data_IF_946402897869
#
_entry.id   IF_946402897869
#
_cell.length_a   1.000
_cell.length_b   1.000
_cell.length_c   1.000
_cell.angle_alpha   90.00
_cell.angle_beta   90.00
_cell.angle_gamma   90.00
#
_symmetry.space_group_name_H-M   'P 1'
#
loop_
_entity.id
_entity.type
_entity.pdbx_description
1 polymer ?
#
# COMPACT_ATOMS: atom_id res chain seq x y z
N UNK A 1 -2.14 12.58 8.16
CA UNK A 1 -1.54 12.07 7.25
C UNK A 1 -0.11 11.83 7.02
N UNK A 2 0.62 13.15 6.75
CA UNK A 2 2.01 13.47 6.68
C UNK A 2 2.95 12.78 7.33
N UNK A 3 2.77 12.60 9.22
CA UNK A 3 3.17 12.14 10.55
C UNK A 3 3.00 10.87 10.23
N UNK A 4 2.03 9.96 9.86
CA UNK A 4 1.41 8.53 9.96
C UNK A 4 2.62 8.15 8.91
N UNK A 5 2.52 8.34 7.54
CA UNK A 5 3.38 8.14 6.17
C UNK A 5 5.00 8.34 6.75
N UNK A 6 5.45 9.24 7.56
CA UNK A 6 6.55 9.35 7.85
C UNK A 6 7.16 8.81 8.86
N UNK A 7 6.14 8.30 9.97
CA UNK A 7 6.58 6.95 10.85
C UNK A 7 6.39 5.87 10.14
N UNK A 8 5.44 5.05 9.39
CA UNK A 8 5.61 4.11 8.45
C UNK A 8 6.84 3.84 7.70
N UNK A 9 7.47 5.19 6.90
CA UNK A 9 8.27 5.27 6.22
C UNK A 9 10.24 4.27 7.13
N UNK A 10 9.74 4.65 8.26
CA UNK A 10 10.88 4.18 9.33
C UNK A 10 11.00 2.50 9.31
N UNK A 11 9.75 2.13 9.63
CA UNK A 11 9.63 1.06 9.58
C UNK A 11 10.07 -0.48 8.46
N UNK A 12 10.67 -1.89 9.13
CA UNK A 12 11.01 -2.71 7.88
C UNK A 12 9.54 -3.37 7.22
N UNK A 13 10.25 -3.78 6.05
CA UNK A 13 9.40 -4.19 5.26
C UNK A 13 8.51 -5.55 5.98
N UNK A 14 9.01 -5.98 6.20
CA UNK A 14 8.33 -6.91 7.36
C UNK A 14 7.19 -6.48 8.50
N UNK A 15 7.44 -5.05 9.23
CA UNK A 15 7.11 -4.38 10.08
C UNK A 15 5.68 -3.68 9.17
N UNK A 16 5.76 -3.20 8.30
CA UNK A 16 5.09 -2.66 6.95
C UNK A 16 4.02 -3.82 6.59
N UNK A 17 4.37 -4.73 6.03
CA UNK A 17 3.11 -6.16 6.26
C UNK A 17 2.54 -6.65 7.22
N UNK A 18 3.31 -6.49 8.57
CA UNK A 18 2.64 -6.93 9.66
C UNK A 18 0.98 -5.59 9.75
N UNK A 19 1.54 -4.43 9.99
CA UNK A 19 0.72 -2.94 9.56
C UNK A 19 -0.74 -3.14 9.04
N UNK A 20 -0.09 -3.71 7.25
CA UNK A 20 -1.13 -4.24 6.32
C UNK A 20 -1.93 -5.43 6.86
N UNK A 21 -1.43 -6.38 7.05
CA UNK A 21 -1.78 -7.74 8.04
C UNK A 21 -2.93 -7.60 9.10
N UNK A 22 -2.85 -6.52 9.87
CA UNK A 22 -3.16 -5.99 11.42
C UNK A 22 -4.82 -5.47 11.05
N UNK A 23 -5.73 -6.76 10.47
CA UNK A 23 -6.79 -5.97 10.16
C UNK A 23 -7.61 -5.89 11.18
N UNK A 24 -8.85 -5.37 10.97
CA UNK A 24 -9.68 -4.55 12.78
C UNK A 24 -10.51 -6.32 12.99
N UNK A 25 -9.41 -6.79 13.51
CA UNK A 25 -9.82 -8.10 14.31
C UNK A 25 -9.72 -7.96 15.76
N UNK A 26 -10.99 -7.89 16.19
CA UNK A 26 -11.83 -7.67 17.15
C UNK A 26 -11.34 -9.08 18.37
N UNK A 27 -10.16 -9.61 18.00
CA UNK A 27 -9.51 -10.57 18.84
C UNK A 27 -9.40 -9.62 19.99
N UNK A 28 -9.70 -10.66 21.49
CA UNK A 28 -9.28 -10.17 22.10
C UNK A 28 -7.39 -10.94 22.40
N UNK A 29 -6.67 -11.63 21.76
CA UNK A 29 -5.49 -12.06 21.56
C UNK A 29 -5.27 -11.63 20.40
N UNK A 30 -4.22 -10.68 20.20
CA UNK A 30 -4.02 -10.11 19.13
C UNK A 30 -2.30 -11.32 18.24
N UNK A 31 -2.93 -11.83 16.99
CA UNK A 31 -2.42 -12.85 16.32
C UNK A 31 -0.65 -12.32 16.70
N UNK A 32 -0.23 -13.58 16.51
CA UNK A 32 1.62 -13.51 16.40
C UNK A 32 2.43 -13.04 15.15
N UNK A 33 3.25 -11.88 15.39
CA UNK A 33 3.18 -11.33 14.19
C UNK A 33 4.07 -11.71 13.12
N UNK A 34 4.35 -13.19 12.77
CA UNK A 34 4.50 -14.09 11.75
C UNK A 34 3.67 -13.88 11.33
N UNK A 35 2.17 -14.44 11.70
CA UNK A 35 0.43 -14.38 11.41
C UNK A 35 0.10 -12.93 10.61
N UNK A 36 0.46 -11.55 10.92
CA UNK A 36 -0.13 -10.79 10.53
C UNK A 36 0.77 -10.54 9.08
N UNK A 37 2.15 -10.67 8.67
CA UNK A 37 3.23 -10.62 8.13
C UNK A 37 2.42 -11.23 6.90
N UNK A 38 2.67 -12.74 7.06
CA UNK A 38 2.22 -13.68 6.28
C UNK A 38 0.59 -12.94 5.71
N UNK A 39 -0.67 -12.92 6.41
CA UNK A 39 -1.76 -11.77 6.18
C UNK A 39 -1.53 -10.83 5.53
N UNK A 40 -0.87 -10.04 5.62
CA UNK A 40 -0.81 -8.59 4.81
C UNK A 40 0.07 -8.82 3.52
N UNK A 41 0.72 -9.57 3.65
CA UNK A 41 1.74 -10.52 2.09
C UNK A 41 0.35 -11.21 1.52
N UNK A 42 -0.50 -12.03 1.77
CA UNK A 42 -2.04 -12.37 1.38
C UNK A 42 -2.72 -11.93 0.22
N UNK A 43 -3.23 -10.69 1.72
CA UNK A 43 -4.19 -9.44 1.17
C UNK A 43 -3.65 -8.77 0.08
N UNK A 44 -2.45 -8.37 0.32
CA UNK A 44 -1.89 -7.58 -0.88
C UNK A 44 -1.97 -8.66 -2.60
N UNK A 45 -1.11 -9.77 -2.48
CA UNK A 45 -1.12 -10.16 -3.29
C UNK A 45 -3.09 -10.40 -4.10
N UNK A 46 -3.69 -11.05 -2.90
CA UNK A 46 -5.24 -11.03 -3.54
C UNK A 46 -5.85 -9.83 -4.26
N UNK A 47 -5.48 -8.74 -3.44
CA UNK A 47 -5.75 -7.13 -3.86
C UNK A 47 -5.29 -6.20 -4.88
N UNK A 48 -4.09 -7.25 -5.51
CA UNK A 48 -2.66 -6.52 -6.27
C UNK A 48 -3.65 -6.14 -7.83
N UNK A 49 -4.11 -6.87 -8.21
CA UNK A 49 -4.83 -6.73 -9.16
C UNK A 49 -5.85 -5.02 -9.13
N UNK A 50 -6.58 -4.86 -8.26
CA UNK A 50 -7.43 -3.98 -7.76
C UNK A 50 -6.40 -2.48 -7.51
N UNK A 51 -5.87 -2.95 -6.70
CA UNK A 51 -4.79 -1.78 -6.73
C UNK A 51 -4.19 -1.58 -7.78
N UNK A 52 -3.35 -1.67 -8.97
CA UNK A 52 -2.56 -1.82 -10.14
C UNK A 52 -3.85 -0.83 -10.72
N UNK A 53 -4.83 -1.54 -10.94
CA UNK A 53 -5.97 -1.10 -11.66
C UNK A 53 -6.04 0.49 -11.00
N UNK A 54 -6.60 0.93 -10.02
CA UNK A 54 -6.32 2.20 -9.44
C UNK A 54 -5.32 3.04 -9.38
N UNK A 55 -4.35 2.58 -9.09
CA UNK A 55 -2.87 3.25 -9.13
C UNK A 55 -2.17 3.56 -10.08
N UNK A 56 -2.26 2.55 -11.37
CA UNK A 56 -1.58 2.62 -12.84
C UNK A 56 -2.74 3.58 -13.82
N UNK A 57 -4.26 3.52 -13.64
CA UNK A 57 -4.93 4.36 -14.36
C UNK A 57 -5.65 5.79 -13.73
N UNK A 58 -4.72 5.93 -12.53
CA UNK A 58 -4.95 7.70 -12.14
C UNK A 58 -4.04 8.46 -13.11
N UNK A 59 -5.30 9.18 -13.66
CA UNK A 59 -4.26 10.32 -14.72
C UNK A 59 -3.65 11.47 -13.36
N UNK A 60 -4.15 11.27 -12.04
CA UNK A 60 -2.95 12.05 -11.30
C UNK A 60 -1.78 11.30 -11.35
N UNK A 61 -1.91 10.58 -11.24
CA UNK A 61 -0.63 9.59 -10.87
C UNK A 61 0.58 9.35 -12.39
N UNK A 62 -0.59 9.61 -13.44
CA UNK A 62 0.60 9.77 -14.68
C UNK A 62 0.92 11.16 -14.95
N UNK A 63 0.72 12.66 -14.39
CA UNK A 63 1.43 14.29 -14.10
C UNK A 63 2.28 13.42 -12.94
N UNK A 64 2.61 12.83 -11.92
CA UNK A 64 3.41 12.56 -11.27
C UNK A 64 4.65 11.34 -11.18
N UNK A 65 4.36 10.79 -12.02
CA UNK A 65 5.24 10.20 -12.60
C UNK A 65 6.78 10.71 -12.93
N UNK A 66 6.99 11.59 -12.77
CA UNK A 66 8.19 12.89 -12.76
C UNK A 66 8.23 13.66 -11.54
N UNK A 67 7.76 13.16 -10.71
CA UNK A 67 7.67 14.05 -9.28
C UNK A 67 8.58 13.40 -8.32
N UNK A 68 9.51 13.80 -7.89
CA UNK A 68 10.11 13.50 -6.37
C UNK A 68 9.19 13.00 -5.83
N UNK A 69 9.74 11.74 -4.72
CA UNK A 69 8.97 10.77 -4.11
C UNK A 69 8.22 11.46 -2.57
N UNK A 70 7.83 12.65 -2.98
CA UNK A 70 7.69 13.05 -1.23
C UNK A 70 6.03 13.27 -1.74
N UNK A 71 5.30 13.41 -3.13
CA UNK A 71 4.03 14.02 -3.78
C UNK A 71 3.27 12.28 -3.79
N UNK A 72 4.93 11.25 -4.04
CA UNK A 72 3.59 9.80 -4.30
C UNK A 72 2.50 9.64 -2.86
N UNK A 73 3.21 10.05 -2.35
CA UNK A 73 2.66 9.74 -0.61
C UNK A 73 0.90 10.30 -0.49
N UNK A 74 0.77 11.30 -1.64
CA UNK A 74 -0.74 12.46 -1.38
C UNK A 74 -1.50 11.20 -2.01
N UNK A 75 -1.19 10.98 -3.00
CA UNK A 75 -1.83 10.50 -4.57
C UNK A 75 -2.07 9.26 -3.83
N UNK A 76 -1.40 8.44 -3.44
CA UNK A 76 -1.75 7.47 -3.39
C UNK A 76 -2.88 7.05 -1.81
N UNK A 77 -2.74 8.13 -0.92
CA UNK A 77 -3.20 8.21 0.07
C UNK A 77 -5.07 8.84 -0.68
N UNK A 78 -4.99 9.67 -1.26
CA UNK A 78 -5.95 10.16 -1.93
C UNK A 78 -7.14 8.56 -2.17
N UNK A 79 -6.55 7.55 -2.88
CA UNK A 79 -7.13 6.59 -3.24
C UNK A 79 -7.43 5.37 -1.44
N UNK A 80 -7.50 5.82 -0.78
CA UNK A 80 -7.74 5.35 0.23
C UNK A 80 -8.93 5.37 1.02
N UNK A 81 -9.76 6.12 0.15
CA UNK A 81 -11.43 6.18 0.01
C UNK A 81 -12.11 4.75 -0.64
N UNK A 82 -11.13 3.92 -1.84
CA UNK A 82 -11.56 2.80 -2.37
C UNK A 82 -11.48 1.96 -1.52
N UNK A 83 -10.31 2.12 -1.34
CA UNK A 83 -9.38 0.69 0.02
C UNK A 83 -10.77 0.91 1.30
N UNK A 84 -11.83 0.54 1.13
CA UNK A 84 -12.88 0.57 2.34
C UNK A 84 -12.77 -0.71 2.61
N UNK A 85 -12.33 -0.52 4.21
CA UNK A 85 -12.25 -1.42 4.90
C UNK A 85 -10.90 -2.39 5.77
N UNK A 86 -10.64 -2.05 7.01
CA UNK A 86 -9.56 -2.61 7.77
C UNK A 86 -8.03 -3.13 7.28
N UNK A 87 -7.38 -2.14 6.74
CA UNK A 87 -6.34 -1.90 6.19
C UNK A 87 -5.61 -0.98 6.51
N UNK A 88 -4.07 -1.01 6.72
CA UNK A 88 -3.25 0.25 7.14
C UNK A 88 -3.08 1.27 5.57
N UNK A 89 -3.97 2.04 5.21
CA UNK A 89 -3.15 2.93 4.42
C UNK A 89 -1.87 3.22 4.00
N UNK A 90 -1.75 3.89 5.22
CA UNK A 90 -0.23 4.32 5.20
C UNK A 90 1.05 3.08 4.93
N UNK A 91 0.83 2.08 5.87
CA UNK A 91 1.52 1.05 5.34
C UNK A 91 1.17 0.59 3.52
N UNK A 92 0.41 0.48 3.20
CA UNK A 92 0.35 0.09 1.79
C UNK A 92 1.14 1.25 0.69
N UNK A 93 0.82 2.41 1.01
CA UNK A 93 1.57 3.54 0.55
C UNK A 93 3.21 3.14 0.42
N UNK A 94 3.18 3.01 2.15
CA UNK A 94 4.87 2.90 1.74
C UNK A 94 5.43 1.66 1.21
N UNK A 95 5.02 0.53 1.11
CA UNK A 95 4.81 -0.65 0.55
C UNK A 95 4.87 -0.32 -0.98
N UNK A 96 4.36 0.51 -1.38
CA UNK A 96 4.07 0.57 -3.39
C UNK A 96 5.43 1.72 -3.51
N UNK A 97 5.76 2.59 -2.63
CA UNK A 97 6.98 3.38 -2.62
C UNK A 97 8.22 2.75 -3.29
N UNK A 98 8.35 1.47 -1.75
CA UNK A 98 9.53 1.02 -2.01
C UNK A 98 9.47 -0.33 -3.57
N UNK A 99 8.23 -0.67 -3.65
CA UNK A 99 8.49 -1.40 -4.93
C UNK A 99 8.72 -0.51 -6.15
N UNK A 100 8.71 0.57 -6.06
CA UNK A 100 8.62 1.65 -7.10
C UNK A 100 7.16 1.50 -7.99
N UNK A 101 7.15 2.96 -8.13
CA UNK A 101 5.49 2.28 -9.56
C UNK A 101 5.69 2.23 -10.61
N UNK A 102 6.36 2.41 -11.27
CA UNK A 102 7.27 2.03 -12.33
C UNK A 102 7.65 0.60 -12.67
N UNK A 103 7.86 -0.03 -11.46
CA UNK A 103 7.88 -1.48 -11.65
C UNK A 103 6.55 -2.06 -11.83
N UNK A 104 5.69 -1.59 -10.63
CA UNK A 104 4.84 -1.89 -10.19
C UNK A 104 3.18 -1.80 -11.17
N UNK A 105 3.79 -0.74 -11.66
CA UNK A 105 2.37 -0.81 -13.16
C UNK A 105 3.26 -1.25 -14.52
N UNK A 106 4.41 -1.67 -15.05
CA UNK A 106 5.32 -2.31 -15.92
C UNK A 106 4.58 -3.09 -16.50
N UNK A 107 4.05 -4.07 -15.49
CA UNK A 107 3.50 -5.13 -16.16
C UNK A 107 1.51 -4.96 -16.27
N UNK A 108 1.22 -3.32 -15.78
CA UNK A 108 -0.31 -3.35 -16.20
C UNK A 108 -0.78 -3.19 -17.82
N UNK A 109 0.65 -2.34 -18.31
CA UNK A 109 0.48 -2.10 -19.83
C UNK A 109 0.36 -3.38 -20.21
N UNK A 110 1.05 -4.61 -20.10
CA UNK A 110 1.23 -5.24 -21.13
C UNK A 110 -0.23 -6.54 -20.83
N UNK A 111 -1.01 -6.17 -19.73
CA UNK A 111 -2.19 -7.09 -19.33
C UNK A 111 -3.44 -6.73 -19.72
N UNK A 112 -3.79 -5.09 -20.18
CA UNK A 112 -4.68 -4.43 -20.87
C UNK A 112 -5.00 -4.47 -22.37
#
# INVERSE_FOLDING_TARGET
MNDEITYMSKLSDDELWAELGALDDNNIIPPPFKILVKRGKEWFENNKSEIREIVCNSEELSNFRNISDNNIYNVIASFGGIFSQNVSIAALVVLLSRIGLDKFCKNYIDEV
#
